data_IF_165455484032
#
_entry.id   IF_165455484032
#
_cell.length_a   1.000
_cell.length_b   1.000
_cell.length_c   1.000
_cell.angle_alpha   90.00
_cell.angle_beta   90.00
_cell.angle_gamma   90.00
#
_symmetry.space_group_name_H-M   'P 1'
#
loop_
_entity.id
_entity.type
_entity.pdbx_description
1 polymer ?
#
# COMPACT_ATOMS: atom_id res chain seq x y z
N UNK A 1 14.79 22.33 -1.73
CA UNK A 1 14.66 20.57 -1.38
C UNK A 1 13.30 20.48 -1.10
N UNK A 2 12.68 20.50 -2.40
CA UNK A 2 11.71 20.14 -3.19
C UNK A 2 11.13 19.02 -3.87
N UNK A 3 12.55 18.14 -4.08
CA UNK A 3 12.29 17.17 -5.01
C UNK A 3 11.74 16.05 -4.40
N UNK A 4 12.24 15.52 -3.22
CA UNK A 4 12.32 14.26 -2.66
C UNK A 4 10.32 13.84 -2.53
N UNK A 5 9.31 14.82 -2.35
CA UNK A 5 8.44 14.45 -1.91
C UNK A 5 7.51 14.03 -2.82
N UNK A 6 7.87 14.33 -3.89
CA UNK A 6 6.66 13.99 -5.25
C UNK A 6 7.32 12.76 -5.38
N UNK A 7 8.30 12.24 -5.60
CA UNK A 7 8.48 10.82 -5.92
C UNK A 7 8.31 10.05 -4.73
N UNK A 8 8.01 10.34 -3.72
CA UNK A 8 7.72 9.43 -2.55
C UNK A 8 6.20 9.19 -2.48
N UNK A 9 5.69 10.17 -2.88
CA UNK A 9 4.11 10.38 -2.97
C UNK A 9 3.68 9.07 -4.14
N UNK A 10 4.68 9.76 -5.41
CA UNK A 10 4.11 8.42 -6.62
C UNK A 10 4.47 6.87 -6.36
N UNK A 11 5.50 7.05 -5.11
CA UNK A 11 5.49 5.42 -5.64
C UNK A 11 4.42 4.93 -4.04
N UNK A 12 4.30 5.71 -3.15
CA UNK A 12 3.25 4.75 -2.40
C UNK A 12 1.50 4.99 -3.47
N UNK A 13 1.44 5.65 -3.81
CA UNK A 13 0.19 6.09 -4.87
C UNK A 13 0.09 4.40 -5.65
N UNK A 14 1.47 4.17 -6.45
CA UNK A 14 1.33 2.97 -6.89
C UNK A 14 1.81 1.92 -6.55
N UNK A 15 2.01 1.49 -5.31
CA UNK A 15 2.23 0.37 -4.48
C UNK A 15 0.54 0.32 -3.97
N UNK A 16 -0.01 1.09 -3.92
CA UNK A 16 -1.34 0.54 -3.22
C UNK A 16 -2.29 0.18 -4.22
N UNK A 17 -2.16 1.05 -5.22
CA UNK A 17 -2.78 0.30 -6.66
C UNK A 17 -1.99 -0.86 -6.73
N UNK A 18 -1.11 -1.41 -6.83
CA UNK A 18 -1.17 -2.57 -7.21
C UNK A 18 -1.63 -3.52 -5.86
N UNK A 19 -1.38 -3.55 -4.91
CA UNK A 19 -1.96 -4.17 -3.61
C UNK A 19 -3.39 -4.55 -3.82
N UNK A 20 -4.51 -3.47 -4.24
CA UNK A 20 -5.81 -3.50 -4.46
C UNK A 20 -6.06 -4.08 -5.56
N UNK A 21 -5.06 -4.08 -6.64
CA UNK A 21 -5.28 -4.93 -7.78
C UNK A 21 -5.07 -6.61 -7.38
N UNK A 22 -3.98 -7.05 -7.12
CA UNK A 22 -3.96 -8.02 -6.24
C UNK A 22 -4.89 -9.13 -5.39
N UNK A 23 -5.65 -7.34 -4.49
CA UNK A 23 -6.61 -8.35 -3.96
C UNK A 23 -7.69 -8.68 -5.32
N UNK A 24 -8.09 -7.83 -6.18
CA UNK A 24 -8.50 -7.80 -6.96
C UNK A 24 -8.36 -9.04 -7.67
N UNK A 25 -7.42 -10.07 -7.77
CA UNK A 25 -7.22 -10.86 -8.88
C UNK A 25 -7.42 -12.09 -7.87
N UNK A 26 -7.05 -12.21 -6.70
CA UNK A 26 -6.88 -12.97 -5.44
C UNK A 26 -7.83 -13.23 -4.37
N UNK A 27 -8.32 -12.29 -3.88
CA UNK A 27 -9.29 -12.02 -2.92
C UNK A 27 -8.31 -11.54 -1.68
N UNK A 28 -7.43 -11.64 -1.69
CA UNK A 28 -6.12 -10.84 -0.60
C UNK A 28 -5.33 -10.17 -0.84
N UNK A 29 -4.70 -9.22 0.06
CA UNK A 29 -3.71 -8.66 0.01
C UNK A 29 -1.79 -9.58 0.17
N UNK A 30 -1.20 -10.07 -0.23
CA UNK A 30 -0.22 -10.55 -0.02
C UNK A 30 0.44 -9.52 0.70
N UNK A 31 1.43 -9.38 1.69
CA UNK A 31 2.82 -8.83 2.00
C UNK A 31 3.68 -9.52 2.50
N UNK A 32 5.49 -9.31 2.61
CA UNK A 32 6.07 -9.75 3.21
C UNK A 32 6.15 -10.38 4.47
N UNK A 33 5.22 -9.23 5.40
CA UNK A 33 4.97 -9.46 7.17
C UNK A 33 3.74 -10.19 7.18
N UNK A 34 2.57 -9.89 6.20
CA UNK A 34 1.15 -10.64 6.42
C UNK A 34 0.63 -11.08 5.41
N UNK A 35 -0.48 -11.36 5.28
CA UNK A 35 -1.32 -11.82 4.63
C UNK A 35 -2.91 -11.07 5.12
N UNK A 36 -3.88 -10.15 4.33
CA UNK A 36 -4.43 -9.78 4.78
C UNK A 36 -6.07 -10.19 3.36
N UNK A 37 -6.93 -10.00 4.26
CA UNK A 37 -8.31 -10.50 3.72
C UNK A 37 -9.40 -9.40 3.88
N UNK A 38 -9.10 -8.26 2.72
CA UNK A 38 -9.90 -7.47 3.17
C UNK A 38 -11.32 -8.13 2.86
N UNK A 39 -12.54 -7.41 3.41
CA UNK A 39 -14.15 -7.64 2.89
C UNK A 39 -14.59 -7.11 1.85
N UNK A 40 -14.10 -5.61 1.52
CA UNK A 40 -14.37 -5.45 0.39
C UNK A 40 -13.06 -4.24 -0.60
N UNK A 41 -13.67 -4.06 -1.31
CA UNK A 41 -12.45 -3.22 -2.27
C UNK A 41 -11.95 -1.84 -1.48
N UNK A 42 -13.46 -1.02 -0.79
CA UNK A 42 -12.58 -0.20 0.42
C UNK A 42 -12.15 -0.01 1.48
N UNK A 43 -11.92 -1.73 2.23
CA UNK A 43 -11.62 -1.95 2.70
C UNK A 43 -10.06 -2.26 2.36
N UNK A 44 -9.81 -2.93 1.38
CA UNK A 44 -8.31 -3.48 0.84
C UNK A 44 -7.74 -1.72 0.29
N UNK A 45 -8.06 -1.04 -0.30
CA UNK A 45 -7.75 0.62 -0.03
C UNK A 45 -7.16 0.58 0.74
N UNK A 46 -7.98 1.02 1.85
CA UNK A 46 -7.32 1.56 3.55
C UNK A 46 -6.43 0.62 3.91
N UNK A 47 -6.44 -0.92 3.97
CA UNK A 47 -5.38 -1.71 4.39
C UNK A 47 -4.07 -1.07 3.63
N UNK A 48 -4.21 -1.73 2.75
CA UNK A 48 -3.17 -0.72 1.58
C UNK A 48 -2.23 0.05 1.59
N UNK A 49 -3.45 1.39 1.74
CA UNK A 49 -2.68 2.65 2.79
C UNK A 49 -1.74 2.81 3.81
N UNK A 50 -2.45 2.16 4.75
CA UNK A 50 -1.97 1.89 6.13
C UNK A 50 -0.55 1.30 5.57
N UNK A 51 -0.45 0.15 5.27
CA UNK A 51 0.66 -0.63 5.12
C UNK A 51 2.07 -0.21 4.27
N UNK A 52 1.68 0.81 3.06
CA UNK A 52 2.38 1.41 2.83
C UNK A 52 2.65 2.75 3.24
N UNK A 53 1.65 3.46 4.09
CA UNK A 53 2.48 4.48 5.16
C UNK A 53 3.30 4.24 6.23
N UNK A 54 2.72 3.16 7.01
CA UNK A 54 3.15 2.59 7.36
C UNK A 54 5.15 2.05 7.41
N UNK A 55 4.95 1.45 6.16
CA UNK A 55 6.37 1.44 5.56
C UNK A 55 7.22 2.87 5.52
N UNK A 56 6.59 3.66 4.86
CA UNK A 56 7.49 5.02 4.16
C UNK A 56 7.94 5.77 5.65
N UNK A 57 7.33 5.74 6.84
CA UNK A 57 7.16 5.43 8.23
C UNK A 57 8.86 5.00 8.99
N UNK A 58 8.51 3.59 8.79
CA UNK A 58 9.66 3.02 9.11
C UNK A 58 10.86 3.05 8.19
N UNK A 59 11.35 3.49 7.08
CA UNK A 59 12.25 3.80 6.23
C UNK A 59 12.73 5.38 6.48
N UNK A 60 11.74 5.71 7.29
CA UNK A 60 12.75 7.45 8.08
C UNK A 60 12.74 7.52 9.30
N UNK A 61 13.14 6.62 10.21
CA UNK A 61 13.53 5.88 11.57
C UNK A 61 14.80 5.65 11.20
#
# INVERSE_FOLDING_TARGET
MARKSKRSRGRVSRNIAKLVREYKRTGKIKTSRATYRPKSLRDAARQAAAIEYGRERSEES
#
